data_IF_284067093360
#
_entry.id   IF_284067093360
#
_cell.length_a   1.000
_cell.length_b   1.000
_cell.length_c   1.000
_cell.angle_alpha   90.00
_cell.angle_beta   90.00
_cell.angle_gamma   90.00
#
_symmetry.space_group_name_H-M   'P 1'
#
loop_
_entity.id
_entity.type
_entity.pdbx_description
1 polymer ?
#
# COMPACT_ATOMS: atom_id res chain seq x y z
N UNK A 1 0.72 -3.74 -0.70
CA UNK A 1 0.41 -3.05 0.94
C UNK A 1 -1.37 -2.57 0.55
N UNK A 2 -2.15 -2.30 -0.56
CA UNK A 2 -3.43 -2.04 -0.36
C UNK A 2 -4.23 -3.32 -1.36
N UNK A 3 -5.20 -3.55 -1.03
CA UNK A 3 -5.50 -4.82 -2.08
C UNK A 3 -6.72 -4.41 -2.82
N UNK A 4 -7.02 -4.43 -3.94
CA UNK A 4 -8.46 -4.30 -4.51
C UNK A 4 -9.04 -5.23 -4.21
N UNK A 5 -10.48 -5.50 -3.74
CA UNK A 5 -11.77 -6.37 -3.66
C UNK A 5 -12.34 -6.58 -5.26
N UNK A 6 -12.94 -7.74 -4.90
CA UNK A 6 -13.66 -8.65 -6.20
C UNK A 6 -14.47 -7.28 -6.56
N UNK A 7 -15.19 -6.56 -5.79
CA UNK A 7 -16.43 -4.89 -5.76
C UNK A 7 -16.09 -4.16 -7.23
N UNK A 8 -13.87 -4.18 -6.94
CA UNK A 8 -13.63 -3.08 -8.22
C UNK A 8 -13.63 -4.17 -9.43
N UNK A 9 -13.06 -5.10 -9.35
CA UNK A 9 -13.33 -6.24 -10.46
C UNK A 9 -14.38 -6.33 -10.97
N UNK A 10 -15.63 -6.67 -10.48
CA UNK A 10 -16.88 -6.34 -10.74
C UNK A 10 -17.10 -5.25 -11.37
N UNK A 11 -16.67 -4.61 -10.74
CA UNK A 11 -17.42 -2.67 -11.41
C UNK A 11 -16.50 -2.74 -12.76
N UNK A 12 -15.72 -3.32 -12.69
CA UNK A 12 -15.28 -2.94 -14.15
C UNK A 12 -15.12 -4.17 -15.32
N UNK A 13 -16.21 -4.92 -15.14
CA UNK A 13 -16.52 -6.10 -15.56
C UNK A 13 -15.64 -7.06 -16.24
N UNK A 14 -15.16 -7.45 -15.15
CA UNK A 14 -13.67 -8.34 -15.46
C UNK A 14 -14.35 -9.84 -15.43
N UNK A 15 -16.31 -9.99 -15.24
CA UNK A 15 -16.46 -11.64 -15.40
C UNK A 15 -16.85 -11.86 -17.38
N UNK A 16 -16.01 -11.59 -18.22
CA UNK A 16 -15.84 -11.00 -19.62
C UNK A 16 -15.03 -12.05 -19.94
N UNK A 17 -13.97 -11.75 -18.87
CA UNK A 17 -12.79 -12.94 -19.57
C UNK A 17 -12.81 -14.31 -18.72
N UNK A 18 -12.01 -14.86 -19.24
CA UNK A 18 -11.44 -16.30 -19.05
C UNK A 18 -10.73 -16.15 -17.56
N UNK A 19 -10.61 -17.26 -16.61
CA UNK A 19 -10.21 -17.41 -15.26
C UNK A 19 -8.98 -17.25 -15.41
N UNK A 20 -8.48 -17.28 -16.03
CA UNK A 20 -6.88 -17.61 -16.44
C UNK A 20 -6.64 -15.91 -16.65
N UNK A 21 -7.33 -15.37 -17.53
CA UNK A 21 -6.80 -14.22 -18.25
C UNK A 21 -7.44 -12.80 -16.75
N UNK A 22 -8.26 -13.62 -16.74
CA UNK A 22 -9.04 -12.68 -14.84
C UNK A 22 -7.66 -12.48 -13.89
N UNK A 23 -7.22 -13.77 -13.80
CA UNK A 23 -6.12 -13.94 -13.09
C UNK A 23 -4.97 -13.07 -13.56
N UNK A 24 -4.18 -13.00 -14.71
CA UNK A 24 -3.64 -12.35 -14.94
C UNK A 24 -3.72 -10.83 -15.10
N UNK A 25 -4.95 -10.49 -15.31
CA UNK A 25 -5.10 -8.89 -15.48
C UNK A 25 -5.40 -8.70 -14.46
N UNK A 26 -5.90 -9.21 -12.87
CA UNK A 26 -5.79 -8.71 -11.48
C UNK A 26 -4.94 -8.04 -11.05
N UNK A 27 -3.54 -9.06 -11.38
CA UNK A 27 -2.72 -9.26 -10.46
C UNK A 27 -1.74 -7.71 -11.44
N UNK A 28 -1.76 -7.16 -12.55
CA UNK A 28 -1.29 -6.53 -13.46
C UNK A 28 -2.10 -4.97 -12.83
N UNK A 29 -3.63 -4.91 -12.64
CA UNK A 29 -3.67 -3.70 -12.56
C UNK A 29 -3.41 -3.36 -10.69
N UNK A 30 -3.50 -4.51 -10.01
CA UNK A 30 -2.51 -4.35 -8.92
C UNK A 30 -1.24 -3.94 -8.58
N UNK A 31 -0.87 -4.37 -9.75
CA UNK A 31 1.27 -3.87 -9.81
C UNK A 31 1.32 -2.05 -9.96
N UNK A 32 0.00 -2.13 -10.73
CA UNK A 32 -0.28 -0.70 -11.22
C UNK A 32 -0.49 0.23 -10.49
N UNK A 33 -1.63 -0.47 -9.61
CA UNK A 33 -1.75 0.62 -8.19
C UNK A 33 -0.95 0.43 -7.56
N UNK A 34 -0.66 -0.11 -6.68
CA UNK A 34 0.84 0.23 -6.26
C UNK A 34 1.94 1.14 -6.54
N UNK A 35 2.24 0.83 -7.75
CA UNK A 35 3.09 2.31 -8.60
C UNK A 35 2.74 3.44 -8.66
N UNK A 36 1.51 3.70 -9.04
CA UNK A 36 0.68 4.74 -9.32
C UNK A 36 0.50 5.61 -7.86
N UNK A 37 0.03 4.74 -6.91
CA UNK A 37 -0.41 5.16 -5.23
C UNK A 37 1.60 5.56 -5.02
N UNK A 38 2.25 4.72 -4.75
CA UNK A 38 3.83 5.13 -4.60
C UNK A 38 4.22 6.45 -5.34
N UNK A 39 3.92 6.82 -5.90
CA UNK A 39 4.52 8.34 -7.17
C UNK A 39 3.99 9.11 -6.15
N UNK A 40 2.26 9.07 -6.10
CA UNK A 40 1.42 9.88 -5.31
C UNK A 40 1.77 10.38 -3.90
N UNK A 41 2.14 9.33 -3.55
CA UNK A 41 2.67 9.49 -2.17
C UNK A 41 3.65 10.06 -2.02
N UNK A 42 4.84 9.89 -3.19
CA UNK A 42 5.77 10.34 -2.83
C UNK A 42 5.75 11.79 -3.44
N UNK A 43 4.77 12.25 -4.22
CA UNK A 43 4.90 13.83 -5.01
C UNK A 43 4.70 14.41 -3.60
N UNK A 44 5.72 15.47 -3.63
CA UNK A 44 5.38 16.67 -2.65
C UNK A 44 6.28 16.10 -1.24
N UNK A 45 7.06 15.45 -1.38
CA UNK A 45 8.03 15.03 -0.52
C UNK A 45 9.34 15.50 -0.44
N UNK A 46 10.21 16.09 0.24
CA UNK A 46 11.49 16.14 0.13
C UNK A 46 12.49 15.35 0.16
N UNK A 47 13.91 15.02 -0.86
CA UNK A 47 14.35 14.15 -0.96
C UNK A 47 14.83 12.96 0.16
N UNK A 48 14.60 14.01 1.55
CA UNK A 48 15.37 13.43 3.13
C UNK A 48 14.01 12.42 3.18
N UNK A 49 12.87 13.03 2.92
CA UNK A 49 11.66 12.03 3.45
C UNK A 49 11.46 10.69 2.49
N UNK A 50 12.21 11.04 1.34
CA UNK A 50 11.64 10.31 0.65
C UNK A 50 12.98 8.95 1.06
N UNK A 51 14.25 9.73 0.75
CA UNK A 51 15.58 8.73 2.20
C UNK A 51 14.70 7.88 3.39
N UNK A 52 14.42 8.80 4.27
CA UNK A 52 13.90 8.35 5.44
C UNK A 52 12.77 7.03 5.16
N UNK A 53 12.01 6.95 4.24
CA UNK A 53 11.01 6.28 3.81
C UNK A 53 12.18 5.41 3.55
N UNK A 54 12.41 5.30 2.18
CA UNK A 54 13.57 4.23 2.08
C UNK A 54 14.25 3.28 2.78
N UNK A 55 14.73 3.99 3.96
CA UNK A 55 15.24 2.96 4.77
C UNK A 55 14.33 2.55 6.04
N UNK A 56 13.45 2.45 5.69
CA UNK A 56 12.22 2.23 6.80
C UNK A 56 11.99 0.70 5.71
N UNK A 57 11.96 0.88 4.46
CA UNK A 57 11.47 -0.26 3.46
C UNK A 57 12.11 -1.14 3.33
N UNK A 58 13.76 -0.72 3.34
CA UNK A 58 14.29 -1.72 2.83
C UNK A 58 14.89 -2.32 4.56
N UNK A 59 14.41 -1.75 5.31
CA UNK A 59 14.70 -1.96 7.07
C UNK A 59 16.09 -1.93 6.92
N UNK A 60 16.48 -1.02 6.98
CA UNK A 60 17.89 -0.33 7.02
C UNK A 60 18.82 -0.92 8.47
N UNK A 61 20.14 -1.26 9.07
CA UNK A 61 20.28 -1.51 9.76
C UNK A 61 20.35 -0.73 10.82
N UNK A 62 19.24 -1.16 11.93
CA UNK A 62 19.11 -0.23 13.43
C UNK A 62 18.29 1.43 13.25
N UNK A 63 18.37 1.64 11.65
CA UNK A 63 17.18 2.90 11.34
C UNK A 63 15.66 2.75 12.20
N UNK A 64 15.03 1.31 11.58
CA UNK A 64 13.91 1.37 11.82
C UNK A 64 13.49 1.57 13.78
N UNK A 65 14.46 1.10 14.17
CA UNK A 65 14.65 0.93 15.48
C UNK A 65 14.62 2.01 16.11
N UNK A 66 15.90 3.01 15.54
CA UNK A 66 15.59 3.66 16.44
C UNK A 66 14.69 5.19 15.85
N UNK A 67 14.18 5.30 14.64
CA UNK A 67 13.29 5.82 13.94
C UNK A 67 11.68 5.47 15.04
N UNK A 68 11.44 4.08 15.13
CA UNK A 68 9.90 4.24 16.42
C UNK A 68 10.40 4.27 17.54
N UNK A 69 11.57 4.40 17.85
CA UNK A 69 11.78 5.00 19.41
C UNK A 69 12.04 6.10 19.40
N UNK A 70 11.87 7.07 18.24
CA UNK A 70 11.43 8.68 18.31
C UNK A 70 10.29 8.98 18.07
N UNK A 71 9.61 8.52 17.14
CA UNK A 71 8.27 8.92 16.85
C UNK A 71 7.19 8.65 17.31
N UNK A 72 7.59 7.21 17.54
CA UNK A 72 6.53 6.38 18.39
C UNK A 72 6.87 5.35 19.52
N UNK A 73 7.08 6.05 20.46
CA UNK A 73 7.51 5.82 21.81
C UNK A 73 6.45 4.66 22.33
N UNK A 74 6.73 3.38 22.89
CA UNK A 74 5.84 2.61 23.42
C UNK A 74 4.92 2.03 22.25
N UNK A 75 5.32 1.84 20.90
CA UNK A 75 4.82 1.37 19.73
C UNK A 75 3.95 -0.11 20.29
N UNK A 76 4.55 -1.51 21.09
CA UNK A 76 4.42 -2.17 21.26
C UNK A 76 2.81 -2.46 22.19
N UNK A 77 2.64 -1.54 22.48
CA UNK A 77 1.24 -0.92 23.30
C UNK A 77 0.19 -0.65 22.27
N UNK A 78 0.68 0.19 21.16
CA UNK A 78 -0.22 0.34 20.07
C UNK A 78 -1.22 -0.67 19.52
N UNK A 79 -2.11 -0.18 19.45
CA UNK A 79 -3.22 -1.39 19.21
C UNK A 79 -3.45 -1.83 17.54
N UNK A 80 -2.91 -0.96 16.91
CA UNK A 80 -1.97 -1.20 14.97
C UNK A 80 -1.22 -2.10 15.34
N UNK A 81 -0.30 -2.13 16.23
CA UNK A 81 0.87 -3.05 16.43
C UNK A 81 0.31 -4.38 16.96
N UNK A 82 -0.16 -4.65 17.85
CA UNK A 82 -1.32 -5.50 17.95
C UNK A 82 -1.84 -6.03 17.55
N UNK A 83 -2.58 -5.38 16.71
CA UNK A 83 -3.71 -6.43 15.54
C UNK A 83 -2.66 -6.51 14.46
N UNK A 84 -1.67 -6.08 14.18
CA UNK A 84 -1.01 -6.48 13.30
C UNK A 84 0.14 -7.64 13.13
N UNK A 85 0.39 -7.83 14.32
CA UNK A 85 1.23 -8.92 15.06
C UNK A 85 0.03 -10.07 15.27
N UNK A 86 -1.03 -9.77 15.62
CA UNK A 86 -1.83 -11.15 15.58
C UNK A 86 -2.34 -11.71 14.45
N UNK A 87 -1.90 -10.44 12.96
CA UNK A 87 -2.89 -11.52 11.64
C UNK A 87 -1.30 -11.86 11.34
N UNK A 88 -0.07 -12.01 11.98
CA UNK A 88 1.05 -12.27 11.03
C UNK A 88 1.59 -13.34 11.59
N UNK A 89 0.39 -14.09 12.49
CA UNK A 89 0.69 -15.30 13.19
C UNK A 89 1.01 -15.07 15.41
N UNK A 90 1.02 -14.03 15.16
CA UNK A 90 0.81 -13.73 16.89
C UNK A 90 2.34 -13.61 17.28
N UNK A 91 3.33 -13.47 16.77
CA UNK A 91 4.43 -13.40 17.46
C UNK A 91 5.04 -12.34 16.71
N UNK A 92 5.72 -11.29 17.49
CA UNK A 92 6.58 -10.12 17.05
C UNK A 92 7.55 -10.36 16.15
N UNK A 93 7.84 -9.87 14.88
CA UNK A 93 9.04 -10.37 14.22
C UNK A 93 9.24 -8.97 13.50
N UNK A 94 10.50 -9.28 12.57
CA UNK A 94 11.23 -7.93 11.95
C UNK A 94 9.84 -7.54 10.34
N UNK A 95 10.14 -7.86 9.95
CA UNK A 95 8.22 -7.75 8.85
C UNK A 95 7.94 -6.81 9.19
N UNK A 96 7.14 -7.70 10.87
CA UNK A 96 5.99 -6.35 10.97
C UNK A 96 6.30 -5.56 12.16
N UNK A 97 7.61 -5.66 12.83
CA UNK A 97 7.80 -4.04 12.97
C UNK A 97 8.39 -2.90 11.66
N UNK A 98 8.94 -3.34 10.32
CA UNK A 98 8.95 -2.81 9.91
C UNK A 98 7.86 -1.96 9.09
N UNK A 99 6.65 -2.79 8.63
CA UNK A 99 5.58 -2.73 7.75
C UNK A 99 4.85 -1.28 9.14
N UNK A 100 5.08 -1.96 10.63
CA UNK A 100 3.92 -1.19 11.49
C UNK A 100 5.32 0.30 11.09
N UNK A 101 6.02 0.07 11.00
CA UNK A 101 7.25 1.59 10.89
C UNK A 101 6.65 2.30 9.77
N UNK A 102 6.43 1.73 8.47
CA UNK A 102 5.84 2.50 7.52
C UNK A 102 4.64 2.80 7.14
N UNK A 103 3.80 2.19 8.39
CA UNK A 103 2.37 2.76 8.44
C UNK A 103 2.42 3.98 9.01
N UNK A 104 3.06 4.35 10.22
CA UNK A 104 3.02 5.22 11.09
C UNK A 104 3.96 6.46 10.26
N UNK A 105 5.27 6.12 9.67
CA UNK A 105 5.59 7.41 9.36
C UNK A 105 4.44 7.46 7.75
N UNK A 106 4.01 6.94 7.39
CA UNK A 106 2.85 7.31 6.41
C UNK A 106 2.07 8.07 7.08
N UNK A 107 1.02 7.93 7.87
CA UNK A 107 0.63 8.34 9.01
C UNK A 107 0.70 9.92 9.63
N UNK A 108 2.23 9.81 9.50
CA UNK A 108 2.93 11.23 10.51
C UNK A 108 3.31 12.22 9.06
N UNK A 109 3.76 12.13 8.05
CA UNK A 109 3.82 12.11 7.21
C UNK A 109 3.10 12.55 5.57
N UNK A 110 2.16 11.93 5.28
CA UNK A 110 0.97 11.83 4.37
C UNK A 110 -0.12 11.38 4.71
N UNK A 111 -0.72 12.47 6.24
CA UNK A 111 -1.97 12.49 6.46
C UNK A 111 -3.36 12.12 5.74
N UNK A 112 -2.99 12.82 4.55
CA UNK A 112 -4.22 12.32 3.25
C UNK A 112 -3.81 11.07 2.65
N UNK A 113 -3.01 10.25 2.88
CA UNK A 113 -2.79 9.23 2.32
C UNK A 113 -3.67 7.94 1.74
N UNK A 114 -4.87 8.18 3.25
CA UNK A 114 -5.73 7.55 2.57
C UNK A 114 -6.87 7.89 1.22
N UNK A 115 -6.82 9.18 1.12
CA UNK A 115 -7.54 9.79 0.51
C UNK A 115 -7.01 9.93 -1.22
N UNK A 116 -5.70 9.79 -1.27
CA UNK A 116 -4.90 9.59 -2.18
C UNK A 116 -4.93 8.29 -2.69
N UNK A 117 -4.94 7.17 -1.63
CA UNK A 117 -5.67 5.63 -2.37
C UNK A 117 -6.49 5.81 -3.06
N UNK A 118 -7.69 6.59 -2.60
CA UNK A 118 -9.26 6.14 -2.90
C UNK A 118 -8.84 7.05 -4.52
N UNK A 119 -8.55 7.85 -3.99
CA UNK A 119 -8.15 8.98 -5.96
C UNK A 119 -7.68 7.91 -6.93
N UNK A 120 -6.78 8.02 -6.72
CA UNK A 120 -6.18 6.62 -7.66
C UNK A 120 -6.44 5.56 -7.50
N UNK A 121 -7.36 4.93 -7.25
CA UNK A 121 -8.10 3.82 -7.22
C UNK A 121 -9.38 4.02 -8.33
N UNK A 122 -9.99 5.22 -7.87
CA UNK A 122 -11.44 5.95 -8.33
C UNK A 122 -11.00 5.87 -9.88
N UNK A 123 -9.73 6.62 -10.05
CA UNK A 123 -9.01 7.15 -11.61
C UNK A 123 -8.79 5.98 -12.44
N UNK A 124 -8.34 4.68 -12.01
CA UNK A 124 -8.09 3.71 -12.71
C UNK A 124 -9.16 3.07 -12.63
N UNK A 125 -10.19 3.11 -11.85
CA UNK A 125 -11.31 2.44 -11.91
C UNK A 125 -12.23 2.94 -13.18
N UNK A 126 -12.49 4.56 -13.34
CA UNK A 126 -12.73 4.83 -14.52
C UNK A 126 -11.76 5.01 -15.85
N UNK A 127 -10.45 4.67 -15.91
CA UNK A 127 -9.93 4.61 -17.03
C UNK A 127 -10.27 2.99 -17.71
N UNK A 128 -10.04 2.09 -16.58
CA UNK A 128 -10.31 0.62 -17.29
C UNK A 128 -11.55 0.47 -17.74
N UNK A 129 -12.28 0.77 -17.03
CA UNK A 129 -13.87 1.17 -17.49
C UNK A 129 -14.38 1.52 -18.74
N UNK A 130 -13.82 2.95 -19.36
CA UNK A 130 -13.61 3.39 -20.62
C UNK A 130 -13.19 2.98 -21.39
N UNK A 131 -11.77 1.74 -21.19
CA UNK A 131 -10.74 1.45 -21.94
C UNK A 131 -11.34 -0.20 -22.42
N UNK A 132 -12.34 -0.94 -21.56
CA UNK A 132 -12.63 -2.25 -21.09
C UNK A 132 -12.88 -2.94 -22.57
N UNK A 133 -13.26 -2.48 -23.69
CA UNK A 133 -14.02 -2.86 -25.05
C UNK A 133 -12.91 -3.08 -25.51
N UNK A 134 -11.93 -2.41 -25.13
CA UNK A 134 -10.66 -2.43 -26.36
C UNK A 134 -9.95 -3.47 -25.62
N UNK A 135 -9.78 -3.48 -24.15
CA UNK A 135 -9.06 -4.48 -23.96
C UNK A 135 -9.30 -5.95 -24.02
N UNK A 136 -10.58 -6.15 -23.97
CA UNK A 136 -11.78 -7.18 -24.35
C UNK A 136 -11.23 -7.73 -26.10
N UNK A 137 -11.22 -6.74 -26.90
CA UNK A 137 -11.28 -6.80 -28.07
C UNK A 137 -10.07 -7.84 -28.82
#
# INVERSE_FOLDING_TARGET
MFQLDDKFFEGIGIERMSPQEAAVFKQHVQEELETRVGERITDGFSNEKLEEFEKIIDDAPGFVDNWLMINVPDFRNDRAFIALTQQNGGQENRQTISEFASMKWLEINRPDFNQITTIVMKEMQDELKANIDKIFS
#
